data_IF_814699157404
#
_entry.id   IF_814699157404
#
_cell.length_a   1.000
_cell.length_b   1.000
_cell.length_c   1.000
_cell.angle_alpha   90.00
_cell.angle_beta   90.00
_cell.angle_gamma   90.00
#
_symmetry.space_group_name_H-M   'P 1'
#
loop_
_entity.id
_entity.type
_entity.pdbx_description
1 polymer ?
#
# COMPACT_ATOMS: atom_id res chain seq x y z
N UNK A 1 46.58 25.36 -13.61
CA UNK A 1 45.35 26.31 -14.72
C UNK A 1 44.07 25.76 -13.95
N UNK A 2 44.02 26.48 -13.35
CA UNK A 2 42.67 26.61 -12.99
C UNK A 2 41.95 27.70 -13.80
N UNK A 3 40.38 27.43 -13.67
CA UNK A 3 39.35 28.37 -14.27
C UNK A 3 38.03 27.80 -15.49
N UNK A 4 37.13 27.34 -15.35
CA UNK A 4 35.85 27.42 -15.04
C UNK A 4 34.95 26.96 -14.41
N UNK A 5 34.73 27.34 -13.37
CA UNK A 5 33.52 26.88 -12.86
C UNK A 5 32.89 28.66 -12.14
N UNK A 6 31.85 28.67 -13.09
CA UNK A 6 31.19 29.98 -11.76
C UNK A 6 30.12 30.28 -13.45
N UNK A 7 28.90 30.09 -13.71
CA UNK A 7 27.71 31.11 -13.75
C UNK A 7 26.51 30.13 -14.14
N UNK A 8 25.88 29.37 -13.54
CA UNK A 8 24.38 29.32 -13.06
C UNK A 8 23.20 29.44 -11.89
N UNK A 9 23.44 30.07 -11.24
CA UNK A 9 22.75 30.47 -10.00
C UNK A 9 21.81 31.30 -10.55
N UNK A 10 20.22 30.64 -10.44
CA UNK A 10 19.18 31.64 -10.32
C UNK A 10 18.24 31.16 -11.25
N UNK A 11 16.86 30.52 -10.59
CA UNK A 11 15.50 30.27 -11.11
C UNK A 11 14.94 28.86 -11.09
N UNK A 12 14.64 28.60 -10.00
CA UNK A 12 13.31 27.75 -10.07
C UNK A 12 13.68 26.30 -9.08
N UNK A 13 13.14 26.36 -7.64
CA UNK A 13 13.23 26.04 -6.31
C UNK A 13 12.54 24.41 -7.06
N UNK A 14 13.70 23.44 -7.39
CA UNK A 14 13.35 22.20 -7.27
C UNK A 14 13.71 21.70 -6.30
N UNK A 15 13.15 21.24 -5.58
CA UNK A 15 13.27 20.12 -4.13
C UNK A 15 13.96 19.13 -4.45
N UNK A 16 15.50 19.39 -3.73
CA UNK A 16 16.55 17.84 -4.01
C UNK A 16 15.73 16.83 -3.67
N UNK A 17 15.63 15.88 -4.64
CA UNK A 17 15.28 14.56 -4.03
C UNK A 17 15.77 14.46 -3.36
N UNK A 18 15.45 13.36 -2.81
CA UNK A 18 16.07 12.45 -0.94
C UNK A 18 16.88 11.93 -1.84
N UNK A 19 17.87 11.63 -1.17
CA UNK A 19 18.99 10.85 -2.02
C UNK A 19 19.04 9.64 -1.08
N UNK A 20 19.31 8.27 -1.49
CA UNK A 20 19.42 7.07 -1.17
C UNK A 20 19.73 7.00 0.18
N UNK A 21 20.70 7.46 0.78
CA UNK A 21 21.27 7.78 2.07
C UNK A 21 20.15 8.65 3.18
N UNK A 22 19.19 9.50 2.64
CA UNK A 22 18.08 10.31 3.34
C UNK A 22 16.88 9.22 3.74
N UNK A 23 16.88 7.99 3.02
CA UNK A 23 16.12 6.57 3.02
C UNK A 23 16.49 5.68 4.29
N UNK A 24 17.79 5.43 4.48
CA UNK A 24 18.68 4.37 5.03
C UNK A 24 19.11 5.29 6.98
N UNK A 25 18.92 6.87 7.10
CA UNK A 25 19.25 7.49 8.10
C UNK A 25 18.17 6.61 9.21
N UNK A 26 18.28 5.60 9.64
CA UNK A 26 18.28 5.48 10.95
C UNK A 26 18.75 6.31 12.01
N UNK A 27 18.23 7.39 12.52
CA UNK A 27 18.43 7.64 14.10
C UNK A 27 18.79 6.64 14.99
N UNK A 28 20.46 6.38 15.31
CA UNK A 28 21.23 5.89 16.22
C UNK A 28 20.20 5.90 17.32
N UNK A 29 19.85 5.29 18.00
CA UNK A 29 19.04 5.80 20.19
C UNK A 29 17.66 5.57 19.75
N UNK A 30 16.83 5.24 18.34
CA UNK A 30 15.35 4.98 18.99
C UNK A 30 15.07 3.09 18.90
N UNK A 31 14.18 2.99 19.99
CA UNK A 31 13.35 1.78 19.46
C UNK A 31 13.33 1.40 18.36
N UNK A 32 13.24 0.38 17.31
CA UNK A 32 12.56 -0.05 16.01
C UNK A 32 11.44 -0.39 15.70
N UNK A 33 10.95 0.47 14.94
CA UNK A 33 9.43 0.53 14.39
C UNK A 33 9.38 -0.44 13.90
N UNK A 34 7.78 -0.80 14.14
CA UNK A 34 7.58 -2.31 13.94
C UNK A 34 6.19 -1.71 12.88
N UNK A 35 5.80 -2.58 11.82
CA UNK A 35 4.80 -3.12 11.12
C UNK A 35 4.05 -4.05 10.50
N UNK A 36 2.72 -4.15 10.96
CA UNK A 36 1.83 -5.88 10.57
C UNK A 36 1.41 -5.52 9.20
N UNK A 37 1.94 -6.75 8.59
CA UNK A 37 0.78 -6.93 7.24
C UNK A 37 0.01 -8.19 7.42
N UNK A 38 -1.15 -7.76 7.50
CA UNK A 38 -2.42 -8.62 7.08
C UNK A 38 -3.02 -9.21 5.93
N UNK A 39 -2.43 -10.18 5.15
CA UNK A 39 -2.52 -10.10 4.05
C UNK A 39 -2.51 -11.99 3.76
N UNK A 40 -2.61 -11.87 1.99
CA UNK A 40 -2.83 -13.31 1.58
C UNK A 40 -1.18 -13.68 1.07
N UNK A 41 -0.04 -14.63 1.47
CA UNK A 41 0.89 -15.10 0.53
C UNK A 41 1.10 -15.32 -1.05
N UNK A 42 1.69 -14.37 -1.41
CA UNK A 42 1.91 -14.53 -3.21
C UNK A 42 3.64 -15.37 -2.90
N UNK A 43 3.39 -17.04 -3.43
CA UNK A 43 4.48 -17.64 -4.03
C UNK A 43 5.60 -17.12 -5.02
N UNK A 44 5.08 -16.54 -5.69
CA UNK A 44 6.31 -15.65 -6.74
C UNK A 44 6.57 -14.49 -6.00
N UNK A 45 6.54 -13.85 -4.85
CA UNK A 45 7.20 -13.02 -4.01
C UNK A 45 7.04 -11.69 -4.32
N UNK A 46 5.95 -11.85 -5.73
CA UNK A 46 5.78 -10.50 -5.82
C UNK A 46 4.69 -9.09 -5.21
N UNK A 47 4.08 -9.92 -4.86
CA UNK A 47 2.79 -8.72 -4.08
C UNK A 47 2.33 -9.86 -2.75
N UNK A 48 1.19 -9.38 -2.21
CA UNK A 48 1.15 -10.22 -0.39
C UNK A 48 2.10 -9.67 0.26
N UNK A 49 1.76 -10.43 1.17
CA UNK A 49 3.18 -9.97 2.33
C UNK A 49 4.21 -10.42 1.98
N UNK A 50 4.66 -10.93 0.84
CA UNK A 50 6.40 -10.59 0.69
C UNK A 50 6.56 -9.57 0.18
N UNK A 51 5.58 -9.29 -0.93
CA UNK A 51 5.51 -7.52 -1.60
C UNK A 51 5.94 -6.60 0.35
N UNK A 52 5.32 -6.82 1.18
CA UNK A 52 4.56 -6.19 2.25
C UNK A 52 6.04 -6.18 3.26
N UNK A 53 6.51 -7.02 3.11
CA UNK A 53 7.83 -7.76 4.58
C UNK A 53 9.10 -7.11 3.49
N UNK A 54 9.58 -7.04 2.21
CA UNK A 54 10.32 -6.34 1.37
C UNK A 54 10.12 -5.14 1.50
N UNK A 55 8.87 -4.25 1.51
CA UNK A 55 9.01 -2.95 1.56
C UNK A 55 9.39 -2.39 2.72
N UNK A 56 8.44 -3.26 4.21
CA UNK A 56 8.95 -2.30 5.13
C UNK A 56 10.34 -2.61 5.48
N UNK A 57 10.87 -3.81 5.20
CA UNK A 57 12.24 -3.99 5.47
C UNK A 57 13.01 -3.44 4.88
N UNK A 58 13.09 -2.23 3.34
CA UNK A 58 13.66 -1.59 2.98
C UNK A 58 13.81 -0.12 3.38
N UNK A 59 12.73 0.07 4.13
CA UNK A 59 12.18 0.54 4.35
C UNK A 59 12.59 1.35 6.32
N UNK A 60 13.50 0.55 6.33
CA UNK A 60 14.11 -0.07 7.99
C UNK A 60 13.30 -0.11 9.35
N UNK A 61 11.88 -0.73 9.02
CA UNK A 61 10.74 -1.31 9.95
C UNK A 61 10.32 -2.40 10.10
N UNK A 62 10.84 -3.28 10.98
CA UNK A 62 11.14 -4.63 11.56
C UNK A 62 9.25 -4.71 10.88
N UNK A 63 9.43 -6.06 9.95
CA UNK A 63 8.03 -6.15 9.39
C UNK A 63 7.26 -7.32 9.91
N UNK A 64 6.34 -7.86 10.27
CA UNK A 64 5.56 -8.35 11.13
C UNK A 64 4.19 -9.36 10.37
N UNK A 65 3.85 -10.53 10.42
CA UNK A 65 2.95 -11.15 8.96
C UNK A 65 1.58 -11.65 9.75
N UNK A 66 0.58 -11.77 9.38
CA UNK A 66 -0.87 -12.57 9.96
C UNK A 66 -1.22 -13.39 8.41
N UNK A 67 -1.00 -14.14 8.11
CA UNK A 67 -1.37 -14.70 6.46
C UNK A 67 -2.85 -15.37 6.63
N UNK A 68 -3.46 -14.33 5.71
CA UNK A 68 -5.07 -14.95 5.52
C UNK A 68 -5.39 -15.95 4.70
N UNK A 69 -4.66 -16.12 3.44
CA UNK A 69 -4.40 -16.72 3.07
C UNK A 69 -3.09 -17.52 1.94
N UNK A 70 -2.82 -18.66 1.61
CA UNK A 70 -1.15 -19.25 0.37
C UNK A 70 -2.06 -18.82 -0.85
N UNK A 71 -1.57 -18.33 -1.78
CA UNK A 71 -1.66 -18.43 -3.37
C UNK A 71 -0.47 -19.69 -3.61
N UNK A 72 -0.90 -20.10 -4.69
CA UNK A 72 -0.18 -20.67 -5.85
C UNK A 72 -0.38 -19.71 -7.26
N UNK A 73 0.67 -18.66 -7.32
CA UNK A 73 0.87 -17.48 -7.89
C UNK A 73 2.30 -17.08 -8.44
N UNK A 74 2.20 -16.76 -9.95
CA UNK A 74 3.20 -16.40 -10.44
C UNK A 74 2.59 -15.27 -11.53
N UNK A 75 3.93 -14.76 -12.47
CA UNK A 75 3.64 -13.85 -12.85
C UNK A 75 2.66 -13.61 -14.03
N UNK A 76 2.15 -15.05 -14.45
CA UNK A 76 0.91 -15.28 -15.24
C UNK A 76 -0.13 -15.49 -15.00
N UNK A 77 -0.26 -15.64 -13.80
CA UNK A 77 -1.74 -15.92 -12.88
C UNK A 77 -1.67 -16.25 -11.50
N UNK A 78 -2.76 -16.81 -11.21
CA UNK A 78 -3.06 -17.55 -10.01
C UNK A 78 -4.27 -18.48 -10.45
N UNK A 79 -3.09 -19.80 -9.47
CA UNK A 79 -3.73 -21.19 -10.00
C UNK A 79 -4.56 -21.93 -8.81
N UNK A 80 -4.35 -21.20 -7.68
CA UNK A 80 -5.07 -21.79 -6.46
C UNK A 80 -5.03 -20.42 -5.45
N UNK A 81 -6.14 -20.69 -4.84
CA UNK A 81 -5.84 -20.05 -3.19
C UNK A 81 -6.70 -21.00 -2.13
N UNK A 82 -5.79 -21.37 -0.74
CA UNK A 82 -6.06 -22.00 -0.11
C UNK A 82 -5.89 -20.56 1.29
N UNK A 83 -7.73 -20.58 2.27
CA UNK A 83 -7.98 -19.60 3.03
C UNK A 83 -7.35 -19.54 3.77
N UNK A 84 -7.03 -19.32 4.76
CA UNK A 84 -6.81 -18.96 6.66
C UNK A 84 -8.21 -19.38 7.37
N UNK A 85 -8.36 -20.39 8.19
CA UNK A 85 -9.23 -20.40 8.44
C UNK A 85 -9.93 -18.86 10.00
N UNK A 86 -11.00 -18.22 10.45
CA UNK A 86 -10.94 -17.32 10.63
C UNK A 86 -10.12 -16.89 11.92
N UNK A 87 -10.35 -18.16 13.06
CA UNK A 87 -9.64 -18.28 14.41
C UNK A 87 -8.33 -18.49 14.15
N UNK A 88 -7.87 -18.71 13.40
CA UNK A 88 -6.25 -19.13 13.08
C UNK A 88 -5.71 -17.57 13.04
N UNK A 89 -6.56 -16.86 11.82
CA UNK A 89 -6.50 -15.22 11.58
C UNK A 89 -6.16 -14.56 12.67
N UNK A 90 -7.08 -14.53 13.48
CA UNK A 90 -7.20 -14.10 15.41
C UNK A 90 -6.21 -14.61 16.09
N UNK A 91 -5.55 -15.72 16.43
CA UNK A 91 -4.64 -16.40 16.74
C UNK A 91 -3.55 -15.78 16.75
N UNK A 92 -2.94 -15.55 15.15
CA UNK A 92 -1.88 -15.12 14.61
C UNK A 92 -1.59 -13.63 15.35
N UNK A 93 -2.93 -12.43 15.06
CA UNK A 93 -3.04 -11.38 15.57
C UNK A 93 -2.80 -11.40 17.35
N UNK A 94 -3.40 -12.18 17.84
CA UNK A 94 -3.22 -12.41 19.08
C UNK A 94 -1.86 -12.18 19.61
N UNK A 95 -0.77 -13.49 19.06
CA UNK A 95 0.32 -13.88 19.34
C UNK A 95 1.35 -12.10 19.24
N UNK A 96 1.01 -11.47 17.76
CA UNK A 96 1.72 -10.53 17.40
C UNK A 96 1.89 -9.34 18.63
N UNK A 97 0.43 -8.87 18.61
CA UNK A 97 -0.22 -7.88 19.77
C UNK A 97 0.35 -7.91 20.95
N UNK A 98 0.57 -9.63 21.65
CA UNK A 98 0.63 -9.36 22.96
C UNK A 98 1.93 -9.41 23.13
N UNK A 99 3.29 -9.67 22.18
CA UNK A 99 4.64 -9.50 22.12
C UNK A 99 5.28 -8.46 21.61
N UNK A 100 5.23 -8.26 20.59
CA UNK A 100 6.14 -7.25 19.80
C UNK A 100 4.91 -6.33 18.98
N UNK A 101 4.03 -5.61 20.27
CA UNK A 101 2.71 -4.64 19.15
C UNK A 101 3.19 -3.67 17.95
N UNK A 102 2.34 -3.80 17.17
CA UNK A 102 2.92 -3.67 15.82
C UNK A 102 2.00 -1.70 15.78
N UNK A 103 3.41 -0.42 15.48
CA UNK A 103 3.18 1.10 15.38
C UNK A 103 2.46 0.97 14.40
N UNK A 104 1.98 -0.13 13.40
CA UNK A 104 1.12 0.35 12.18
C UNK A 104 0.51 -0.61 11.86
N UNK A 105 -0.28 -1.14 10.63
CA UNK A 105 -0.93 -2.11 10.45
C UNK A 105 -1.43 -1.62 8.79
N UNK A 106 -1.04 -2.81 7.59
CA UNK A 106 -1.48 -2.45 6.73
C UNK A 106 -2.15 -3.96 6.40
N UNK A 107 -3.41 -3.35 5.88
CA UNK A 107 -4.62 -4.87 5.61
C UNK A 107 -4.42 -4.96 4.05
N UNK A 108 -4.20 -6.25 3.47
CA UNK A 108 -4.27 -6.39 1.70
C UNK A 108 -5.41 -7.22 1.63
N UNK A 109 -5.04 -8.30 1.13
CA UNK A 109 -6.06 -9.35 0.46
C UNK A 109 -6.97 -10.16 1.54
N UNK A 110 -8.09 -10.04 1.94
CA UNK A 110 -8.80 -11.09 2.87
C UNK A 110 -9.55 -11.94 1.82
N UNK A 111 -9.86 -13.21 1.75
CA UNK A 111 -10.29 -13.77 0.76
C UNK A 111 -11.87 -14.39 1.09
N UNK A 112 -12.72 -14.29 1.98
CA UNK A 112 -13.87 -14.42 2.47
C UNK A 112 -14.36 -13.35 3.56
N UNK A 113 -15.70 -13.08 3.85
CA UNK A 113 -16.31 -12.42 4.43
C UNK A 113 -16.00 -12.38 6.24
N UNK A 114 -15.49 -13.84 6.02
CA UNK A 114 -15.27 -14.27 7.57
C UNK A 114 -13.87 -13.92 7.93
N UNK A 115 -13.36 -14.13 7.00
CA UNK A 115 -11.65 -13.35 6.99
C UNK A 115 -11.90 -11.64 7.01
N UNK A 116 -12.55 -11.44 6.86
CA UNK A 116 -12.72 -9.52 7.08
C UNK A 116 -13.22 -9.29 8.42
N UNK A 117 -14.40 -10.04 8.90
CA UNK A 117 -14.84 -9.90 10.27
C UNK A 117 -13.73 -10.69 11.37
N UNK A 118 -13.20 -11.07 11.21
CA UNK A 118 -11.66 -11.93 11.79
C UNK A 118 -11.22 -10.62 11.96
N UNK A 119 -10.55 -10.25 11.06
CA UNK A 119 -9.57 -8.99 10.96
C UNK A 119 -10.40 -7.60 11.72
N UNK A 120 -11.18 -7.10 11.14
CA UNK A 120 -11.95 -6.03 11.80
C UNK A 120 -12.12 -6.33 13.52
N UNK A 121 -13.00 -7.87 13.85
CA UNK A 121 -12.80 -8.02 15.55
C UNK A 121 -11.39 -7.65 15.92
N UNK A 122 -10.37 -8.73 15.36
CA UNK A 122 -8.91 -8.30 16.26
C UNK A 122 -8.24 -6.66 16.00
N UNK A 123 -8.81 -5.98 14.68
CA UNK A 123 -8.01 -4.85 14.84
C UNK A 123 -9.02 -4.02 15.93
N UNK A 124 -10.30 -4.10 16.30
CA UNK A 124 -11.20 -3.52 17.40
C UNK A 124 -10.50 -3.82 18.89
N UNK A 125 -10.40 -5.24 19.04
CA UNK A 125 -9.30 -5.88 20.41
C UNK A 125 -8.47 -5.05 20.75
N UNK A 126 -7.55 -5.17 19.96
CA UNK A 126 -6.15 -5.25 20.48
C UNK A 126 -5.79 -3.32 19.99
N UNK A 127 -7.15 -2.39 19.53
CA UNK A 127 -6.91 -1.02 19.20
C UNK A 127 -5.72 -0.57 18.72
N UNK A 128 -5.56 -1.17 17.18
CA UNK A 128 -4.40 -0.67 16.32
C UNK A 128 -4.82 0.45 15.91
N UNK A 129 -3.48 0.61 15.49
CA UNK A 129 -3.30 2.23 15.38
C UNK A 129 -2.56 2.23 13.70
N UNK A 130 -3.11 3.19 12.99
CA UNK A 130 -2.12 3.93 12.05
C UNK A 130 -2.79 2.53 10.88
N UNK A 131 -3.78 2.27 10.87
CA UNK A 131 -4.48 1.71 9.88
C UNK A 131 -4.39 1.57 8.23
N UNK A 132 -3.99 1.12 7.53
CA UNK A 132 -3.97 0.78 5.99
C UNK A 132 -4.54 -0.05 5.29
N UNK A 133 -5.46 0.52 4.65
CA UNK A 133 -6.57 -0.63 4.01
C UNK A 133 -6.36 -0.73 2.63
N UNK A 134 -5.98 -1.87 2.07
CA UNK A 134 -5.69 -1.78 0.32
C UNK A 134 -6.85 -2.54 0.37
N UNK A 135 -8.05 -2.15 -0.42
CA UNK A 135 -8.81 -2.70 -0.65
C UNK A 135 -8.89 -3.84 -1.63
N UNK A 136 -7.99 -5.09 -1.86
CA UNK A 136 -7.55 -5.84 -3.13
C UNK A 136 -8.87 -6.92 -3.31
N UNK A 137 -9.41 -6.53 -4.34
CA UNK A 137 -10.17 -7.41 -4.80
C UNK A 137 -9.75 -8.36 -6.09
N UNK A 138 -8.72 -7.96 -6.78
CA UNK A 138 -8.60 -8.74 -7.98
C UNK A 138 -7.44 -8.46 -8.31
N UNK A 139 -6.42 -9.74 -8.58
CA UNK A 139 -5.18 -9.46 -8.89
C UNK A 139 -4.23 -8.95 -9.70
N UNK A 140 -3.32 -8.34 -10.12
CA UNK A 140 -3.08 -8.09 -11.60
C UNK A 140 -2.96 -8.57 -12.99
N UNK A 141 -2.96 -9.83 -12.81
CA UNK A 141 -3.55 -10.86 -13.52
C UNK A 141 -5.08 -10.98 -13.93
N UNK A 142 -5.90 -10.04 -13.28
CA UNK A 142 -7.65 -10.46 -13.51
C UNK A 142 -7.95 -11.20 -12.77
N UNK A 143 -7.71 -12.27 -12.06
CA UNK A 143 -8.02 -13.23 -10.83
C UNK A 143 -8.74 -12.55 -10.17
N UNK A 144 -10.20 -12.81 -9.94
CA UNK A 144 -10.83 -12.16 -8.35
C UNK A 144 -9.73 -13.43 -7.50
N UNK A 145 -9.62 -12.32 -6.31
CA UNK A 145 -9.21 -13.04 -5.17
C UNK A 145 -9.64 -12.75 -3.78
N UNK A 146 -10.76 -11.64 -4.11
CA UNK A 146 -11.92 -12.04 -2.90
C UNK A 146 -13.32 -12.20 -2.94
N UNK A 147 -14.36 -13.32 -2.97
CA UNK A 147 -15.41 -13.70 -3.43
C UNK A 147 -16.34 -12.10 -2.73
N UNK A 148 -17.68 -12.11 -3.75
CA UNK A 148 -18.63 -11.31 -3.22
C UNK A 148 -18.80 -10.42 -1.96
N UNK A 149 -19.28 -11.76 -1.37
CA UNK A 149 -19.55 -11.06 0.02
C UNK A 149 -18.56 -10.50 1.03
N UNK A 150 -17.02 -11.22 0.49
CA UNK A 150 -15.91 -10.77 1.34
C UNK A 150 -15.63 -9.22 0.98
N UNK A 151 -16.03 -8.83 -0.23
CA UNK A 151 -16.10 -7.41 -1.13
C UNK A 151 -17.18 -6.69 -0.05
N UNK A 152 -18.27 -6.48 0.00
CA UNK A 152 -19.25 -6.09 1.07
C UNK A 152 -19.02 -6.49 2.28
N UNK A 153 -18.61 -6.69 2.99
CA UNK A 153 -17.82 -6.94 4.45
C UNK A 153 -16.32 -6.03 4.63
N UNK A 154 -15.93 -5.77 3.64
CA UNK A 154 -14.45 -4.84 3.68
C UNK A 154 -15.48 -3.38 3.77
N UNK A 155 -16.82 -3.19 3.86
CA UNK A 155 -17.36 -2.16 4.19
C UNK A 155 -17.23 -1.93 6.09
N UNK A 156 -17.37 -3.00 6.64
CA UNK A 156 -17.24 -2.73 7.60
C UNK A 156 -15.93 -2.80 7.98
N UNK A 157 -14.95 -2.70 7.65
CA UNK A 157 -13.72 -2.36 8.04
C UNK A 157 -13.37 -0.65 7.92
N UNK A 158 -13.66 -0.31 6.78
CA UNK A 158 -13.38 1.53 6.63
C UNK A 158 -13.71 2.38 7.84
N UNK A 159 -14.33 2.16 8.75
CA UNK A 159 -14.15 3.27 9.88
C UNK A 159 -12.89 3.07 11.15
N UNK A 160 -12.44 1.49 10.81
CA UNK A 160 -11.25 1.20 11.45
C UNK A 160 -9.78 1.68 10.86
N UNK A 161 -10.27 2.11 9.11
CA UNK A 161 -9.03 2.77 8.60
C UNK A 161 -8.79 3.94 9.09
N UNK A 162 -7.34 4.29 9.21
CA UNK A 162 -6.67 5.19 8.85
C UNK A 162 -6.80 6.22 7.71
N UNK A 163 -6.14 5.25 6.40
CA UNK A 163 -6.31 5.32 5.15
C UNK A 163 -6.96 4.38 4.42
N UNK A 164 -7.73 4.12 3.59
CA UNK A 164 -7.70 3.37 2.21
C UNK A 164 -7.60 3.72 1.15
N UNK A 165 -6.88 2.96 0.37
CA UNK A 165 -5.89 2.72 -0.70
C UNK A 165 -6.61 2.56 -2.17
N UNK A 166 -7.69 2.48 -2.34
CA UNK A 166 -8.56 1.70 -3.65
C UNK A 166 -7.61 2.39 -4.65
N UNK A 167 -7.67 1.31 -5.71
CA UNK A 167 -6.97 1.84 -7.41
C UNK A 167 -8.90 2.10 -8.13
N UNK A 168 -8.85 3.00 -9.15
CA UNK A 168 -9.93 3.06 -9.82
C UNK A 168 -11.31 1.95 -9.73
N UNK A 169 -11.07 0.82 -10.54
CA UNK A 169 -11.94 -0.02 -10.11
C UNK A 169 -12.35 -0.28 -8.87
N UNK A 170 -11.52 -0.08 -7.76
CA UNK A 170 -11.60 -0.55 -6.28
C UNK A 170 -13.12 1.00 -5.62
N UNK A 171 -12.60 1.78 -6.10
CA UNK A 171 -12.82 3.08 -5.60
C UNK A 171 -14.90 2.96 -6.40
N UNK A 172 -14.52 2.59 -7.67
CA UNK A 172 -16.16 2.57 -8.56
C UNK A 172 -17.14 1.56 -7.09
N UNK A 173 -16.53 -0.23 -6.86
CA UNK A 173 -16.97 -0.97 -6.41
C UNK A 173 -17.56 -0.05 -4.24
N UNK A 174 -16.21 0.61 -4.04
CA UNK A 174 -16.46 0.58 -2.54
C UNK A 174 -17.83 2.43 -2.74
N UNK A 175 -17.88 2.76 -3.47
CA UNK A 175 -18.12 4.25 -3.51
C UNK A 175 -19.69 3.95 -4.14
N UNK A 176 -19.67 3.37 -4.56
CA UNK A 176 -20.50 3.48 -5.72
C UNK A 176 -20.95 4.67 -7.65
N UNK A 177 -19.51 4.89 -7.52
CA UNK A 177 -19.45 6.15 -8.01
C UNK A 177 -18.89 5.38 -9.17
N UNK A 178 -18.81 5.94 -10.75
CA UNK A 178 -18.06 5.71 -11.55
C UNK A 178 -17.15 6.93 -12.07
N UNK A 179 -16.14 6.71 -12.29
CA UNK A 179 -14.86 7.38 -12.36
C UNK A 179 -14.34 7.44 -13.78
N UNK A 180 -14.81 8.27 -14.65
CA UNK A 180 -14.36 8.33 -15.82
C UNK A 180 -12.90 9.57 -15.96
N UNK A 181 -13.25 10.32 -14.80
CA UNK A 181 -12.42 11.37 -15.19
C UNK A 181 -12.26 11.82 -13.56
N UNK A 182 -10.76 12.79 -13.33
CA UNK A 182 -9.92 12.97 -12.58
C UNK A 182 -10.67 13.62 -11.62
N UNK A 183 -11.82 14.59 -11.77
CA UNK A 183 -13.16 15.05 -10.86
C UNK A 183 -14.08 13.97 -10.27
N UNK A 184 -14.10 13.03 -10.60
CA UNK A 184 -14.78 11.89 -10.40
C UNK A 184 -14.32 10.99 -9.48
N UNK A 185 -12.79 10.88 -9.01
CA UNK A 185 -12.05 10.31 -7.67
C UNK A 185 -12.40 10.94 -6.84
N UNK A 186 -12.71 12.51 -6.50
CA UNK A 186 -12.48 13.37 -5.53
C UNK A 186 -14.34 12.69 -4.84
N UNK A 187 -15.43 12.96 -6.11
CA UNK A 187 -16.84 12.29 -5.69
C UNK A 187 -16.91 11.21 -5.15
N UNK A 188 -15.58 9.72 -5.51
CA UNK A 188 -15.99 8.43 -5.45
C UNK A 188 -14.93 8.68 -3.91
N UNK A 189 -14.23 9.08 -3.07
CA UNK A 189 -13.26 9.43 -2.11
C UNK A 189 -14.05 9.99 -1.27
N UNK A 190 -15.10 10.78 -1.93
CA UNK A 190 -16.00 11.68 -0.37
C UNK A 190 -16.88 10.15 0.11
N UNK A 191 -17.88 9.59 -1.04
CA UNK A 191 -18.58 8.42 -1.20
C UNK A 191 -17.86 7.26 -0.16
N UNK A 192 -17.11 7.07 -0.22
CA UNK A 192 -16.06 6.45 0.43
C UNK A 192 -16.06 6.61 2.71
N UNK A 193 -15.20 8.60 2.11
CA UNK A 193 -15.19 8.63 3.60
C UNK A 193 -16.71 8.34 4.63
N UNK A 194 -17.44 8.94 3.80
CA UNK A 194 -19.02 8.90 4.56
C UNK A 194 -19.55 7.32 4.98
N UNK A 195 -18.87 6.65 4.48
CA UNK A 195 -19.30 5.25 4.82
C UNK A 195 -18.14 4.73 5.92
N UNK A 196 -17.38 5.71 6.47
CA UNK A 196 -16.46 5.60 7.77
C UNK A 196 -15.18 5.72 7.35
N UNK A 197 -14.54 5.67 6.35
CA UNK A 197 -12.98 5.67 6.32
C UNK A 197 -12.31 7.48 6.57
N UNK A 198 -11.62 6.81 7.38
CA UNK A 198 -10.88 8.59 8.10
C UNK A 198 -10.54 9.51 6.94
N UNK A 199 -9.37 8.68 5.96
CA UNK A 199 -8.76 9.42 4.83
C UNK A 199 -9.11 8.55 3.72
N UNK A 200 -8.95 8.79 2.26
CA UNK A 200 -9.30 7.97 1.32
C UNK A 200 -7.63 8.23 0.12
N UNK A 201 -7.16 7.60 0.14
CA UNK A 201 -6.20 7.69 -0.84
C UNK A 201 -6.79 6.87 -2.57
N UNK A 202 -7.08 7.36 -3.60
CA UNK A 202 -7.60 6.86 -4.79
C UNK A 202 -6.38 7.14 -5.91
N UNK A 203 -6.21 6.05 -6.29
CA UNK A 203 -5.06 5.55 -6.99
C UNK A 203 -5.26 6.09 -8.29
N UNK A 204 -4.88 6.81 -8.96
CA UNK A 204 -5.50 7.50 -10.48
C UNK A 204 -4.56 6.82 -11.79
N UNK A 205 -3.67 5.47 -11.52
CA UNK A 205 -2.69 5.37 -12.31
C UNK A 205 -3.74 4.12 -13.16
N UNK A 206 -4.82 4.07 -13.69
CA UNK A 206 -5.70 3.33 -14.71
C UNK A 206 -6.40 4.63 -15.51
N UNK A 207 -5.89 5.78 -15.16
CA UNK A 207 -6.72 7.13 -15.89
C UNK A 207 -5.43 7.48 -17.32
N UNK A 208 -6.23 7.86 -17.95
CA UNK A 208 -5.01 8.36 -18.91
C UNK A 208 -4.36 9.60 -19.06
N UNK A 209 -3.31 9.57 -19.13
CA UNK A 209 -2.12 10.73 -19.06
C UNK A 209 -1.67 10.79 -17.52
N UNK A 210 -1.29 11.55 -16.68
CA UNK A 210 -0.41 11.29 -15.46
C UNK A 210 -0.96 10.45 -14.45
N UNK A 211 -0.34 9.86 -13.50
CA UNK A 211 -0.36 8.74 -12.85
C UNK A 211 -0.93 9.81 -11.14
N UNK A 212 -1.99 10.56 -11.43
CA UNK A 212 -2.08 11.30 -10.60
C UNK A 212 -3.05 10.61 -8.83
N UNK A 213 -2.81 10.73 -8.24
CA UNK A 213 -3.25 10.00 -6.82
C UNK A 213 -3.99 11.00 -5.98
N UNK A 214 -5.47 11.20 -5.78
CA UNK A 214 -6.42 12.06 -5.04
C UNK A 214 -6.15 11.69 -3.46
N UNK A 215 -5.49 11.95 -2.25
CA UNK A 215 -5.28 12.24 -1.11
C UNK A 215 -6.68 12.64 -0.37
N UNK A 216 -8.02 12.62 0.09
CA UNK A 216 -8.65 12.91 0.99
C UNK A 216 -8.33 12.92 2.49
N UNK A 217 -8.04 13.96 3.25
CA UNK A 217 -7.99 13.51 4.16
C UNK A 217 -8.68 14.17 5.53
N UNK A 218 -9.23 13.82 6.61
CA UNK A 218 -10.45 13.70 7.62
C UNK A 218 -10.52 15.10 7.38
N UNK A 219 -10.05 16.21 7.41
CA UNK A 219 -10.48 17.32 7.46
C UNK A 219 -11.16 17.93 6.19
N UNK A 220 -11.41 17.31 5.23
CA UNK A 220 -11.63 17.43 4.36
C UNK A 220 -10.94 18.01 2.72
N UNK A 221 -9.25 18.66 3.54
CA UNK A 221 -8.34 18.74 2.58
C UNK A 221 -8.20 18.11 1.79
N UNK A 222 -7.86 18.31 0.30
CA UNK A 222 -7.58 17.44 -0.77
C UNK A 222 -5.61 18.11 -1.04
N UNK A 223 -5.27 16.68 -1.59
CA UNK A 223 -4.04 17.28 -2.19
C UNK A 223 -4.13 15.92 -3.13
N UNK A 224 -3.56 16.42 -4.05
CA UNK A 224 -2.99 15.43 -5.32
C UNK A 224 -1.82 15.04 -5.54
N UNK A 225 -1.11 14.23 -5.74
CA UNK A 225 -0.19 13.47 -6.05
C UNK A 225 0.34 13.00 -7.51
N UNK A 226 0.67 14.06 -8.16
CA UNK A 226 1.63 13.72 -9.50
C UNK A 226 2.31 12.67 -9.47
N UNK A 227 2.85 12.11 -10.39
CA UNK A 227 4.09 11.07 -10.52
C UNK A 227 4.13 11.03 -12.38
N UNK A 228 5.27 10.63 -12.76
CA UNK A 228 5.20 10.74 -14.40
C UNK A 228 5.11 9.27 -14.39
N UNK A 229 4.29 8.79 -15.66
CA UNK A 229 4.13 7.40 -15.88
C UNK A 229 5.03 6.49 -16.16
N UNK A 230 5.62 5.59 -15.78
CA UNK A 230 6.32 4.85 -15.90
C UNK A 230 5.50 3.67 -16.96
N UNK A 231 6.16 3.34 -18.68
CA UNK A 231 5.86 2.52 -19.47
C UNK A 231 6.36 1.32 -18.93
N UNK A 232 5.63 0.09 -18.29
CA UNK A 232 5.76 -0.99 -18.46
C UNK A 232 5.09 -2.02 -17.95
N UNK A 233 4.80 -3.09 -18.13
CA UNK A 233 4.68 -4.28 -17.89
C UNK A 233 4.59 -5.31 -16.45
N UNK A 234 5.24 -4.43 -15.75
CA UNK A 234 5.83 -5.13 -14.45
C UNK A 234 5.44 -4.18 -13.50
N UNK A 235 4.07 -4.19 -13.35
CA UNK A 235 3.47 -3.70 -12.29
C UNK A 235 2.83 -4.65 -11.20
N UNK A 236 3.37 -5.73 -10.85
CA UNK A 236 2.84 -6.51 -9.97
C UNK A 236 3.35 -6.06 -9.07
N UNK A 237 2.04 -6.33 -7.50
CA UNK A 237 3.02 -5.41 -6.18
C UNK A 237 2.55 -4.27 -5.93
N UNK A 238 2.49 -3.34 -6.78
CA UNK A 238 2.30 -2.04 -7.20
C UNK A 238 1.53 -1.46 -5.37
N UNK A 239 0.09 -2.09 -5.85
CA UNK A 239 -0.16 -1.52 -5.01
C UNK A 239 -0.42 -1.75 -3.45
N UNK A 240 0.62 -3.15 -3.05
CA UNK A 240 1.15 -3.74 -2.17
C UNK A 240 1.87 -3.20 -1.08
N UNK A 241 2.48 -2.47 -2.74
CA UNK A 241 4.17 -1.92 -2.67
C UNK A 241 4.27 -0.57 -1.90
N UNK A 242 3.23 0.41 -2.32
CA UNK A 242 2.38 1.34 -2.28
C UNK A 242 1.95 1.96 -0.61
N UNK A 243 1.07 0.46 -0.36
CA UNK A 243 -0.10 0.61 1.00
C UNK A 243 0.94 0.29 2.00
N UNK A 244 2.08 -0.24 1.88
CA UNK A 244 3.33 -1.01 3.14
C UNK A 244 3.89 0.28 3.10
N UNK A 245 4.58 1.10 1.71
CA UNK A 245 5.60 2.20 2.23
C UNK A 245 4.68 3.05 3.04
N UNK A 246 3.48 3.28 3.09
CA UNK A 246 2.46 4.29 3.68
C UNK A 246 2.63 3.55 5.15
N UNK A 247 2.41 2.47 5.48
CA UNK A 247 2.16 1.72 7.03
C UNK A 247 3.40 1.84 7.47
N UNK A 248 4.43 1.58 6.76
CA UNK A 248 5.97 1.76 7.10
C UNK A 248 6.33 3.09 7.79
N UNK A 249 5.82 4.68 6.75
CA UNK A 249 6.38 6.22 6.81
C UNK A 249 4.99 6.32 8.24
N UNK A 250 4.22 6.14 8.67
CA UNK A 250 3.31 5.88 9.83
C UNK A 250 4.14 5.28 10.84
N UNK A 251 4.55 4.13 10.80
CA UNK A 251 5.24 3.57 12.01
C UNK A 251 6.23 4.60 12.10
N UNK A 252 7.06 5.03 11.63
CA UNK A 252 8.18 6.18 12.00
C UNK A 252 7.46 7.71 12.60
N UNK A 253 6.28 7.68 12.70
CA UNK A 253 5.28 8.97 12.75
C UNK A 253 5.48 10.03 12.05
N UNK A 254 5.40 9.79 10.64
CA UNK A 254 5.24 10.81 9.70
C UNK A 254 4.00 11.08 9.71
N UNK A 255 3.09 12.27 9.47
CA UNK A 255 1.84 12.52 8.81
C UNK A 255 1.38 11.91 7.61
N UNK A 256 0.22 11.59 7.65
CA UNK A 256 -0.91 10.63 6.53
C UNK A 256 -0.08 11.67 5.21
N UNK A 257 -0.22 12.99 4.45
CA UNK A 257 0.23 13.79 3.54
C UNK A 257 1.32 13.43 3.44
N UNK A 258 2.45 13.63 4.05
CA UNK A 258 3.74 13.29 4.29
C UNK A 258 4.24 11.42 4.15
N UNK A 259 3.39 10.52 4.40
CA UNK A 259 3.64 9.40 4.55
C UNK A 259 3.24 8.94 3.02
N UNK A 260 2.21 9.41 2.30
CA UNK A 260 1.51 8.88 1.04
C UNK A 260 2.62 9.80 0.17
N UNK A 261 3.25 10.77 0.23
CA UNK A 261 3.89 11.24 -0.57
C UNK A 261 5.03 10.64 -0.41
N UNK A 262 5.67 10.40 0.58
CA UNK A 262 7.25 9.09 0.55
C UNK A 262 6.80 7.87 -0.15
N UNK A 263 5.73 7.76 0.14
CA UNK A 263 4.86 5.75 -0.55
C UNK A 263 5.32 5.78 -1.63
N UNK A 264 4.54 6.96 -2.52
CA UNK A 264 4.19 7.43 -3.72
C UNK A 264 5.86 7.18 -4.67
N UNK A 265 6.80 8.35 -4.24
CA UNK A 265 8.17 8.05 -4.61
C UNK A 265 9.02 6.98 -4.30
N UNK A 266 9.06 6.39 -3.00
CA UNK A 266 9.51 4.68 -3.45
C UNK A 266 9.09 4.15 -4.24
N UNK A 267 7.47 3.85 -4.71
CA UNK A 267 6.92 3.12 -5.42
C UNK A 267 7.32 3.32 -7.02
N UNK A 268 7.51 4.71 -6.91
CA UNK A 268 7.62 4.90 -8.35
C UNK A 268 9.13 4.79 -8.95
N UNK A 269 10.06 5.10 -7.86
CA UNK A 269 11.95 4.42 -7.75
C UNK A 269 11.46 2.68 -7.86
N UNK A 270 11.01 2.10 -7.36
CA UNK A 270 10.53 0.36 -6.95
C UNK A 270 9.93 0.00 -8.73
N UNK A 271 9.13 0.88 -9.74
CA UNK A 271 8.48 0.63 -10.65
C UNK A 271 9.68 0.76 -11.85
N UNK A 272 10.78 2.03 -11.83
CA UNK A 272 12.06 2.37 -12.73
C UNK A 272 13.08 1.50 -12.69
N UNK A 273 13.41 0.60 -11.66
CA UNK A 273 14.61 -0.24 -11.24
C UNK A 273 13.82 -1.90 -11.27
N UNK A 274 13.18 -1.99 -12.37
CA UNK A 274 12.25 -2.91 -12.77
C UNK A 274 13.55 -3.98 -12.68
N UNK A 275 13.43 -5.74 -11.60
CA UNK A 275 14.28 -6.39 -12.07
C UNK A 275 14.04 -7.25 -13.16
N UNK A 276 12.75 -7.25 -14.16
CA UNK A 276 12.87 -7.72 -15.25
C UNK A 276 12.65 -9.46 -14.82
N UNK A 277 11.75 -9.85 -14.27
CA UNK A 277 11.80 -11.42 -13.74
C UNK A 277 10.28 -11.84 -14.33
N UNK A 278 10.16 -12.79 -14.44
CA UNK A 278 8.61 -13.73 -15.57
C UNK A 278 8.63 -13.28 -16.30
N UNK A 279 7.27 -14.07 -16.75
CA UNK A 279 7.15 -14.29 -18.39
C UNK A 279 5.81 -13.29 -18.52
N UNK A 280 5.02 -13.00 -17.44
CA UNK A 280 3.84 -12.09 -17.19
C UNK A 280 3.73 -10.95 -16.97
N UNK A 281 2.82 -10.24 -15.89
CA UNK A 281 3.18 -8.83 -15.29
C UNK A 281 4.34 -9.26 -14.03
N UNK A 282 5.98 -8.57 -14.48
CA UNK A 282 6.61 -8.33 -13.23
C UNK A 282 6.26 -7.85 -12.26
N UNK A 283 7.49 -8.30 -11.42
CA UNK A 283 7.42 -7.80 -10.04
C UNK A 283 7.89 -6.65 -9.94
N UNK A 284 8.42 -5.01 -8.64
CA UNK A 284 8.36 -4.18 -8.77
C UNK A 284 9.73 -4.39 -8.30
N UNK A 285 10.91 -3.77 -8.44
CA UNK A 285 12.31 -4.11 -7.55
C UNK A 285 12.05 -3.27 -5.76
N UNK A 286 11.81 -4.01 -5.03
CA UNK A 286 11.41 -3.87 -3.79
C UNK A 286 12.54 -3.25 -2.87
N UNK A 287 13.89 -3.41 -3.24
CA UNK A 287 15.22 -3.23 -2.72
C UNK A 287 16.06 -2.21 -3.35
N UNK A 288 15.34 -1.75 -4.27
CA UNK A 288 16.30 -0.85 -5.26
C UNK A 288 17.34 0.47 -4.24
N UNK A 289 18.70 -0.06 -4.27
CA UNK A 289 19.18 1.08 -3.33
C UNK A 289 20.06 0.47 -2.41
N UNK A 290 19.56 -0.88 -2.42
CA UNK A 290 20.24 -2.00 -1.20
C UNK A 290 21.21 -2.86 -2.19
N UNK A 291 22.39 -2.76 -2.70
CA UNK A 291 23.13 -3.44 -3.38
C UNK A 291 24.82 -3.15 -3.19
#
# INVERSE_FOLDING_TARGET
MAAALLFWSGMLGVQKGLSPSDALSVKQGGAMRTALTIAGSDSSGGAGIQADIKTMSALGVYAESVITALTAQNTTGVQGVAATEPEFILLQMESVFSDIRPDAVKIGMLPTAEAVRAVARGLQRFEAQNVVLDPVMVATSGAALSEAPAVEALLELLPQATVVTPNIPEAEVLSGVRIAAKEDMLAAAYAIQKKGAQAVLVKGGHLAGEADDALLEPDGTVTWLSAERVETKNTHGTGCTLSSAIASYLAKGESLKRAVALAKQYLTQAIKENPGLGRGNGPVNHLFGIG
#
